data_IF_362051288557
#
_entry.id   IF_362051288557
#
_cell.length_a   1.000
_cell.length_b   1.000
_cell.length_c   1.000
_cell.angle_alpha   90.00
_cell.angle_beta   90.00
_cell.angle_gamma   90.00
#
_symmetry.space_group_name_H-M   'P 1'
#
loop_
_entity.id
_entity.type
_entity.pdbx_description
1 polymer ?
#
# COMPACT_ATOMS: atom_id res chain seq x y z
N UNK A 1 12.95 -10.47 7.78
CA UNK A 1 12.85 -8.97 7.54
C UNK A 1 11.69 -9.19 6.49
N UNK A 2 10.17 -8.61 7.30
CA UNK A 2 9.11 -8.66 5.92
C UNK A 2 8.83 -7.54 5.38
N UNK A 3 8.84 -7.99 3.56
CA UNK A 3 8.84 -6.73 2.75
C UNK A 3 7.42 -5.59 3.28
N UNK A 4 7.79 -4.53 3.45
CA UNK A 4 6.47 -3.31 3.93
C UNK A 4 5.85 -2.45 2.49
N UNK A 5 4.97 -2.85 1.79
CA UNK A 5 4.34 -1.68 0.89
C UNK A 5 2.95 -1.31 1.05
N UNK A 6 3.36 0.01 0.32
CA UNK A 6 2.08 1.11 0.80
C UNK A 6 1.67 0.90 -1.67
N UNK A 7 0.41 0.78 -1.02
CA UNK A 7 -0.72 0.84 -2.11
C UNK A 7 -1.67 2.13 -1.92
N UNK A 8 -1.74 3.18 -3.16
CA UNK A 8 -2.56 4.26 -3.14
C UNK A 8 -2.78 4.18 -4.17
N UNK A 9 -4.47 4.21 -4.20
CA UNK A 9 -5.53 3.59 -5.54
C UNK A 9 -6.70 4.25 -5.13
N UNK A 10 -7.70 5.48 -5.81
CA UNK A 10 -8.66 6.05 -5.73
C UNK A 10 -9.72 4.85 -6.13
N UNK A 11 -10.01 3.83 -6.75
CA UNK A 11 -10.59 3.03 -6.98
C UNK A 11 -9.74 2.00 -5.95
N UNK A 12 -11.35 1.65 -5.30
CA UNK A 12 -11.27 0.63 -4.12
C UNK A 12 -11.35 -1.06 -5.24
N UNK A 13 -11.52 -1.38 -5.79
CA UNK A 13 -11.67 -2.34 -6.72
C UNK A 13 -10.06 -3.09 -6.95
N UNK A 14 -9.03 -1.72 -6.97
CA UNK A 14 -7.92 -2.12 -8.21
C UNK A 14 -7.07 -2.25 -6.56
N UNK A 15 -7.10 -1.07 -5.54
CA UNK A 15 -6.60 -1.28 -4.37
C UNK A 15 -6.50 -2.45 -4.03
N UNK A 16 -8.03 -3.12 -3.89
CA UNK A 16 -8.14 -4.46 -3.12
C UNK A 16 -7.01 -6.05 -3.74
N UNK A 17 -7.57 -5.84 -5.31
CA UNK A 17 -6.58 -6.67 -6.34
C UNK A 17 -5.32 -6.87 -5.73
N UNK A 18 -5.00 -5.66 -5.62
CA UNK A 18 -3.67 -5.50 -5.62
C UNK A 18 -2.55 -5.76 -4.55
N UNK A 19 -3.55 -5.41 -3.13
CA UNK A 19 -3.07 -5.83 -2.12
C UNK A 19 -2.97 -7.09 -1.60
N UNK A 20 -4.40 -8.33 -2.47
CA UNK A 20 -4.66 -9.46 -2.03
C UNK A 20 -3.24 -10.05 -2.78
N UNK A 21 -2.84 -9.30 -3.86
CA UNK A 21 -1.83 -10.12 -4.59
C UNK A 21 -0.68 -9.67 -4.12
N UNK A 22 -0.50 -8.98 -3.65
CA UNK A 22 0.92 -8.45 -2.33
C UNK A 22 1.07 -9.67 -1.37
N UNK A 23 -0.08 -9.62 -0.86
CA UNK A 23 -0.52 -10.11 0.49
C UNK A 23 -0.35 -11.84 0.23
N UNK A 24 -0.69 -12.47 -0.83
CA UNK A 24 -0.56 -13.63 -0.95
C UNK A 24 1.24 -14.00 -1.50
N UNK A 25 1.91 -13.15 -1.97
CA UNK A 25 3.47 -13.32 -2.23
C UNK A 25 4.46 -12.89 -0.58
N UNK A 26 3.53 -13.05 0.35
CA UNK A 26 4.03 -12.61 1.77
C UNK A 26 4.57 -11.39 2.03
N UNK A 27 3.86 -10.65 1.82
CA UNK A 27 4.63 -8.83 1.70
C UNK A 27 3.59 -8.47 2.95
N UNK A 28 3.71 -7.58 3.53
CA UNK A 28 3.52 -6.47 4.23
C UNK A 28 2.56 -5.65 3.44
N UNK A 29 1.38 -5.57 3.61
CA UNK A 29 0.71 -4.23 2.60
C UNK A 29 -0.24 -3.42 3.56
N UNK A 30 0.05 -2.28 2.93
CA UNK A 30 -0.69 -0.80 3.83
C UNK A 30 -1.34 -0.41 2.58
N UNK A 31 -2.65 0.06 2.80
CA UNK A 31 -2.99 0.79 2.04
C UNK A 31 -3.79 2.30 2.22
N UNK A 32 -3.84 2.94 0.89
CA UNK A 32 -4.39 4.33 1.23
C UNK A 32 -5.45 5.03 -0.06
N UNK A 33 -6.54 5.70 0.04
CA UNK A 33 -7.37 5.94 -1.14
C UNK A 33 -7.02 7.46 -1.70
N UNK A 34 -6.08 7.61 -1.36
CA UNK A 34 -5.84 9.40 -1.86
C UNK A 34 -4.53 9.37 -1.14
N UNK A 35 -3.46 10.52 -1.86
CA UNK A 35 -2.03 10.90 -1.58
C UNK A 35 -2.19 11.87 -0.22
N UNK A 36 -3.26 12.17 0.57
CA UNK A 36 -2.70 12.61 1.73
C UNK A 36 -3.00 11.72 2.80
N UNK A 37 -3.77 10.63 2.26
CA UNK A 37 -3.75 9.13 3.71
C UNK A 37 -2.22 8.43 3.41
N UNK A 38 -1.84 8.38 1.91
CA UNK A 38 -0.46 7.60 1.56
C UNK A 38 0.30 8.79 2.48
N UNK A 39 0.41 10.23 2.21
CA UNK A 39 1.81 10.89 2.97
C UNK A 39 1.68 10.69 4.87
N UNK A 40 0.33 10.59 5.23
CA UNK A 40 0.04 10.83 6.53
C UNK A 40 0.63 9.16 6.67
N UNK A 41 0.62 7.75 6.26
CA UNK A 41 1.22 6.84 6.78
C UNK A 41 2.28 6.53 6.45
N UNK A 42 3.34 6.96 5.63
CA UNK A 42 4.84 7.65 5.40
C UNK A 42 5.50 8.12 6.16
N UNK A 43 4.37 9.16 6.75
CA UNK A 43 5.00 9.88 8.37
C UNK A 43 5.10 8.97 9.51
N UNK A 44 3.98 7.52 9.67
CA UNK A 44 4.07 6.77 10.56
C UNK A 44 4.70 5.69 10.50
N UNK A 45 5.18 5.55 9.76
CA UNK A 45 5.34 3.82 8.80
C UNK A 45 6.96 4.57 7.46
N UNK A 46 7.40 3.18 7.83
CA UNK A 46 8.50 3.28 6.48
C UNK A 46 8.04 2.18 5.80
N UNK A 47 8.09 2.54 4.83
CA UNK A 47 8.17 1.59 3.23
C UNK A 47 8.77 1.67 2.90
N UNK A 48 9.30 -0.06 2.02
CA UNK A 48 10.03 -0.02 0.98
C UNK A 48 10.33 0.05 -0.22
N UNK A 49 8.32 0.00 -0.61
CA UNK A 49 7.99 0.33 -2.05
C UNK A 49 6.58 1.09 -1.51
N UNK A 50 6.26 2.08 -2.35
CA UNK A 50 4.64 2.37 -2.71
C UNK A 50 4.78 2.51 -4.11
N UNK A 51 3.49 2.26 -4.43
CA UNK A 51 3.03 2.12 -5.36
C UNK A 51 1.62 3.17 -5.47
N UNK A 52 1.89 4.17 -6.35
CA UNK A 52 1.12 5.21 -6.47
C UNK A 52 0.19 5.25 -7.75
N UNK A 53 -0.72 5.56 -8.07
CA UNK A 53 -1.76 5.95 -8.92
C UNK A 53 -1.75 7.75 -9.25
#
# INVERSE_FOLDING_TARGET
MAFKLLVCDDDDGIREVIKSTLKKKGFEVLEAKNGKEAVELCSKHSFDCILMD
#
